data_IF_625408620915
#
_entry.id   IF_625408620915
#
_cell.length_a   1.000
_cell.length_b   1.000
_cell.length_c   1.000
_cell.angle_alpha   90.00
_cell.angle_beta   90.00
_cell.angle_gamma   90.00
#
_symmetry.space_group_name_H-M   'P 1'
#
loop_
_entity.id
_entity.type
_entity.pdbx_description
1 polymer ?
#
# COMPACT_ATOMS: atom_id res chain seq x y z
N UNK A 1 60.48 24.28 26.32
CA UNK A 1 60.27 23.10 25.52
C UNK A 1 59.37 22.36 26.04
N UNK A 2 58.14 22.27 25.79
CA UNK A 2 56.88 21.09 26.19
C UNK A 2 56.01 20.64 24.93
N UNK A 3 56.04 20.00 24.13
CA UNK A 3 55.29 19.44 23.19
C UNK A 3 53.73 19.48 23.76
N UNK A 4 52.67 19.67 23.09
CA UNK A 4 51.34 19.01 23.12
C UNK A 4 51.22 18.33 22.28
N UNK A 5 50.47 17.32 22.70
CA UNK A 5 49.65 15.97 22.13
C UNK A 5 48.49 16.41 21.27
N UNK A 6 48.51 15.80 20.14
CA UNK A 6 47.11 15.52 19.07
C UNK A 6 45.69 15.69 19.93
N UNK A 7 44.59 16.33 19.51
CA UNK A 7 43.46 15.96 20.06
C UNK A 7 42.90 15.31 18.62
N UNK A 8 42.68 13.85 18.75
CA UNK A 8 41.97 13.42 17.77
C UNK A 8 40.57 13.94 17.53
N UNK A 9 39.47 14.00 16.55
CA UNK A 9 37.89 14.94 16.68
C UNK A 9 38.01 13.09 16.19
N UNK A 10 37.00 12.56 17.54
CA UNK A 10 36.42 11.50 17.66
C UNK A 10 34.75 11.51 16.46
N UNK A 11 34.61 11.23 15.58
CA UNK A 11 33.15 10.74 15.06
C UNK A 11 32.56 10.31 15.58
N UNK A 12 31.41 9.88 16.49
CA UNK A 12 30.68 9.19 16.94
C UNK A 12 29.72 8.78 15.95
N UNK A 13 30.10 7.78 15.16
CA UNK A 13 29.23 7.03 14.50
C UNK A 13 28.47 6.31 15.03
N UNK A 14 26.73 6.51 15.51
CA UNK A 14 26.31 5.59 15.79
C UNK A 14 26.28 4.35 14.84
N UNK A 15 26.36 3.42 14.87
CA UNK A 15 26.27 2.35 13.95
C UNK A 15 24.60 1.63 14.57
N UNK A 16 23.72 2.35 13.29
CA UNK A 16 22.43 1.64 13.57
C UNK A 16 22.79 -0.26 13.72
N UNK A 17 22.45 -0.17 14.73
CA UNK A 17 21.99 -1.98 14.87
C UNK A 17 21.47 -2.36 13.79
N UNK A 18 21.96 -3.35 12.74
CA UNK A 18 21.13 -4.07 12.09
C UNK A 18 20.22 -4.95 12.27
N UNK A 19 18.65 -4.60 12.68
CA UNK A 19 17.61 -5.31 13.29
C UNK A 19 17.64 -6.57 12.45
N UNK A 20 17.18 -7.83 12.95
CA UNK A 20 16.43 -9.10 12.19
C UNK A 20 15.28 -9.06 12.52
N UNK A 21 15.00 -10.25 11.99
CA UNK A 21 12.76 -10.04 11.18
C UNK A 21 11.88 -10.81 12.60
N UNK A 22 12.92 -11.10 13.22
CA UNK A 22 11.76 -11.97 14.44
C UNK A 22 10.67 -10.76 15.01
N UNK A 23 11.26 -9.49 14.94
CA UNK A 23 10.62 -8.52 15.66
C UNK A 23 9.27 -7.77 14.90
N UNK A 24 8.58 -8.64 14.01
CA UNK A 24 7.66 -7.73 12.95
C UNK A 24 6.86 -8.05 13.58
N UNK A 25 6.00 -9.19 14.74
CA UNK A 25 4.36 -8.91 15.09
C UNK A 25 4.53 -7.86 15.57
N UNK A 26 4.07 -6.66 15.03
CA UNK A 26 3.50 -5.49 15.00
C UNK A 26 2.28 -5.52 15.49
N UNK A 27 1.71 -5.76 16.97
CA UNK A 27 0.55 -5.26 17.57
C UNK A 27 0.31 -4.30 16.92
N UNK A 28 -1.28 -4.04 16.20
CA UNK A 28 -2.06 -2.59 15.84
C UNK A 28 -1.51 -1.53 17.20
N UNK A 29 -1.56 -1.99 18.30
CA UNK A 29 -1.50 -0.98 19.52
C UNK A 29 0.09 -0.09 19.71
N UNK A 30 1.00 -0.79 18.96
CA UNK A 30 2.15 -0.13 18.90
C UNK A 30 2.40 0.06 17.19
N UNK A 31 1.61 0.25 16.39
CA UNK A 31 1.76 1.10 15.24
C UNK A 31 1.96 2.61 15.39
N UNK A 32 1.28 2.77 16.30
CA UNK A 32 0.91 4.43 16.30
C UNK A 32 2.44 5.24 17.34
N UNK A 33 3.04 4.29 17.81
CA UNK A 33 4.40 4.47 18.34
C UNK A 33 5.39 4.74 17.68
N UNK A 34 5.41 4.16 16.47
CA UNK A 34 6.51 3.96 15.26
C UNK A 34 6.53 5.29 14.83
N UNK A 35 7.89 6.05 15.17
CA UNK A 35 8.61 7.57 14.57
C UNK A 35 8.62 7.29 12.98
N UNK A 36 8.52 6.41 12.06
CA UNK A 36 8.58 6.09 10.99
C UNK A 36 7.28 6.21 9.66
N UNK A 37 5.66 6.51 10.77
CA UNK A 37 5.03 5.99 10.56
C UNK A 37 4.22 7.52 10.94
N UNK A 38 3.86 8.59 9.53
CA UNK A 38 3.63 9.55 10.21
C UNK A 38 1.41 9.24 9.84
N UNK A 39 0.78 9.49 10.47
CA UNK A 39 -0.80 9.68 10.09
C UNK A 39 -1.58 10.36 10.48
N UNK A 40 -0.82 11.80 10.81
CA UNK A 40 -1.66 12.93 11.10
C UNK A 40 -0.56 14.22 10.31
N UNK A 41 -1.06 14.96 10.42
CA UNK A 41 -0.47 16.13 9.48
C UNK A 41 1.09 16.19 9.32
N UNK A 42 1.56 16.35 8.54
CA UNK A 42 3.41 15.94 9.42
C UNK A 42 4.05 16.01 8.04
N UNK A 43 5.40 16.04 8.44
CA UNK A 43 6.83 15.91 6.93
C UNK A 43 7.68 15.35 7.52
N UNK A 44 8.60 14.21 6.62
CA UNK A 44 9.61 13.86 6.85
C UNK A 44 10.66 14.92 5.84
N UNK A 45 11.87 14.47 5.81
CA UNK A 45 12.87 14.56 4.30
C UNK A 45 12.37 14.03 3.20
N UNK A 46 11.25 13.17 2.95
CA UNK A 46 11.02 13.13 1.90
C UNK A 46 9.33 12.62 1.42
N UNK A 47 8.64 12.98 2.39
CA UNK A 47 7.51 12.89 2.14
C UNK A 47 6.60 13.97 3.24
N UNK A 48 5.57 14.13 3.09
CA UNK A 48 4.37 15.23 3.43
C UNK A 48 3.07 14.50 3.20
N UNK A 49 2.10 14.97 4.60
CA UNK A 49 0.57 14.21 4.54
C UNK A 49 0.22 15.77 5.02
N UNK A 50 -1.23 15.89 4.30
CA UNK A 50 -1.49 17.12 5.17
C UNK A 50 -3.57 16.66 4.88
N UNK A 51 -4.17 16.74 5.96
CA UNK A 51 -6.16 16.41 5.69
C UNK A 51 -6.24 18.25 6.26
N UNK A 52 -7.54 18.51 6.03
CA UNK A 52 -8.13 19.66 6.70
C UNK A 52 -9.47 19.18 6.41
N UNK A 53 -10.16 19.59 7.77
CA UNK A 53 -11.58 19.85 7.82
C UNK A 53 -12.16 20.21 6.93
N UNK A 54 -13.50 19.92 6.43
CA UNK A 54 -14.45 20.43 5.20
C UNK A 54 -15.42 20.66 5.91
N UNK A 55 -16.48 21.57 5.00
CA UNK A 55 -18.06 21.84 5.79
C UNK A 55 -18.24 20.65 6.20
N UNK A 56 -18.72 19.17 5.76
CA UNK A 56 -19.72 18.36 6.05
C UNK A 56 -19.68 17.52 6.90
N UNK A 57 -19.35 18.45 8.57
CA UNK A 57 -19.50 17.49 9.36
C UNK A 57 -18.16 17.24 9.41
N UNK A 58 -17.88 15.80 10.40
CA UNK A 58 -16.56 15.37 11.00
C UNK A 58 -15.53 14.79 9.61
N UNK A 59 -14.26 15.42 9.49
CA UNK A 59 -13.42 14.90 8.66
C UNK A 59 -13.71 13.18 8.45
N UNK A 60 -13.87 12.59 7.34
CA UNK A 60 -14.01 11.39 7.09
C UNK A 60 -12.66 10.78 6.49
N UNK A 61 -11.87 11.51 6.40
CA UNK A 61 -10.43 11.34 5.39
C UNK A 61 -9.62 10.53 6.52
N UNK A 62 -9.17 9.75 5.86
CA UNK A 62 -7.19 9.04 6.49
C UNK A 62 -6.27 9.06 5.83
N UNK A 63 -5.39 9.05 6.06
CA UNK A 63 -4.06 9.40 5.45
C UNK A 63 -2.49 8.69 6.12
N UNK A 64 -1.82 7.79 5.68
CA UNK A 64 -0.73 7.38 6.05
C UNK A 64 0.45 7.35 5.31
N UNK A 65 1.65 7.84 5.62
CA UNK A 65 3.00 7.90 5.25
C UNK A 65 3.50 6.72 6.48
N UNK A 66 4.33 5.62 5.64
CA UNK A 66 5.08 4.78 6.55
C UNK A 66 6.45 4.62 5.68
N UNK A 67 7.18 5.02 6.07
CA UNK A 67 9.08 5.32 5.78
C UNK A 67 9.69 4.00 6.21
N UNK A 68 10.26 3.07 6.08
CA UNK A 68 11.02 2.29 6.43
C UNK A 68 9.96 1.32 6.71
N UNK A 69 9.11 0.96 5.64
CA UNK A 69 8.00 -0.25 6.16
C UNK A 69 8.35 -1.40 6.20
N UNK A 70 8.66 -1.91 5.10
CA UNK A 70 10.38 -3.19 4.95
C UNK A 70 11.08 -3.12 4.88
N UNK A 71 12.02 -2.39 4.33
CA UNK A 71 13.00 -2.43 4.27
C UNK A 71 13.91 -0.83 4.60
N UNK A 72 14.75 -0.82 4.31
CA UNK A 72 15.41 0.84 4.34
C UNK A 72 15.16 1.21 2.86
N UNK A 73 15.01 2.46 3.25
CA UNK A 73 14.57 3.47 1.40
C UNK A 73 13.14 2.34 0.80
N UNK A 74 12.09 2.10 1.45
CA UNK A 74 10.77 1.44 1.31
C UNK A 74 9.97 2.58 1.81
N UNK A 75 8.69 3.36 1.05
CA UNK A 75 7.79 3.66 1.39
C UNK A 75 6.46 3.25 1.17
N UNK A 76 5.84 3.01 2.54
CA UNK A 76 4.37 2.99 1.98
C UNK A 76 3.74 4.32 2.13
N UNK A 77 2.70 4.51 1.14
CA UNK A 77 0.89 5.54 1.31
C UNK A 77 -0.02 5.13 1.10
N UNK A 78 -0.74 5.99 1.56
CA UNK A 78 -2.23 5.66 1.69
C UNK A 78 -3.25 6.70 1.88
N UNK A 79 -4.10 6.80 1.29
CA UNK A 79 -5.04 7.91 1.13
C UNK A 79 -6.74 7.12 1.43
N UNK A 80 -7.31 7.20 1.74
CA UNK A 80 -8.49 6.71 2.16
C UNK A 80 -9.53 7.70 2.40
N UNK A 81 -10.58 8.16 1.77
CA UNK A 81 -11.66 8.55 1.69
C UNK A 81 -12.94 8.07 2.14
N UNK A 82 -13.21 8.10 3.48
CA UNK A 82 -14.19 7.42 4.05
C UNK A 82 -15.98 8.29 3.98
N UNK A 83 -16.98 7.55 3.95
CA UNK A 83 -18.33 7.85 3.37
C UNK A 83 -19.05 7.02 4.14
N UNK A 84 -20.59 7.04 4.51
CA UNK A 84 -21.61 7.23 5.44
C UNK A 84 -21.56 7.27 6.46
N UNK A 85 -22.52 6.53 7.42
CA UNK A 85 -22.47 7.03 8.82
C UNK A 85 -21.10 6.77 10.13
N UNK A 86 -20.43 6.25 9.41
CA UNK A 86 -19.11 5.47 10.22
C UNK A 86 -17.76 5.53 9.10
N UNK A 87 -18.25 6.23 8.32
CA UNK A 87 -16.93 6.60 7.29
C UNK A 87 -15.44 6.77 7.65
N UNK A 88 -15.54 7.73 8.43
CA UNK A 88 -14.50 7.73 9.26
C UNK A 88 -13.67 6.87 10.29
N UNK A 89 -14.45 6.17 10.90
CA UNK A 89 -13.95 5.12 11.42
C UNK A 89 -13.38 3.68 10.49
N UNK A 90 -14.30 3.57 9.13
CA UNK A 90 -13.91 2.51 8.51
C UNK A 90 -12.77 3.07 7.62
N UNK A 91 -12.36 4.21 7.15
CA UNK A 91 -11.56 4.62 6.87
C UNK A 91 -10.03 4.68 7.85
N UNK A 92 -10.38 4.83 8.78
CA UNK A 92 -9.05 4.67 10.16
C UNK A 92 -8.94 3.24 9.85
N UNK A 93 -9.52 2.38 10.02
CA UNK A 93 -9.87 1.15 10.57
C UNK A 93 -9.13 0.21 9.09
N UNK A 94 -8.83 1.00 7.78
CA UNK A 94 -8.32 0.61 6.47
C UNK A 94 -6.57 1.00 6.71
N UNK A 95 -6.89 2.39 7.06
CA UNK A 95 -5.35 3.25 7.12
C UNK A 95 -4.04 2.09 8.09
N UNK A 96 -5.09 1.70 9.73
CA UNK A 96 -4.34 0.90 10.29
C UNK A 96 -3.86 -0.50 10.18
N UNK A 97 -5.24 -1.43 9.39
CA UNK A 97 -4.54 -2.67 9.18
C UNK A 97 -4.44 -3.00 8.06
N UNK A 98 -4.29 -2.26 6.65
CA UNK A 98 -4.20 -2.62 5.14
C UNK A 98 -2.60 -2.67 5.38
N UNK A 99 -2.22 -1.79 5.95
CA UNK A 99 -0.30 -2.06 5.64
C UNK A 99 -0.10 -3.41 6.19
N UNK A 100 -0.34 -3.48 7.35
CA UNK A 100 0.22 -5.01 8.28
C UNK A 100 -0.46 -6.22 7.45
N UNK A 101 -1.69 -6.21 6.76
CA UNK A 101 -2.30 -7.61 5.85
C UNK A 101 -1.52 -7.60 4.98
N UNK A 102 -0.87 -6.31 4.05
CA UNK A 102 -0.04 -6.46 2.72
C UNK A 102 1.09 -6.78 3.28
N UNK A 103 1.88 -6.68 4.22
CA UNK A 103 3.49 -7.00 5.09
C UNK A 103 3.20 -8.50 5.12
N UNK A 104 1.78 -9.20 6.31
CA UNK A 104 1.60 -10.53 6.16
C UNK A 104 2.05 -11.42 5.36
N UNK A 105 1.76 -11.38 3.68
CA UNK A 105 1.14 -11.51 2.57
C UNK A 105 2.86 -11.79 2.00
N UNK A 106 3.26 -10.46 2.07
CA UNK A 106 4.74 -10.39 1.47
C UNK A 106 5.48 -11.12 1.70
N UNK A 107 5.82 -11.56 3.36
CA UNK A 107 6.80 -12.07 4.49
C UNK A 107 6.07 -13.45 3.44
N UNK A 108 5.11 -14.02 3.67
CA UNK A 108 4.58 -15.51 3.37
C UNK A 108 5.21 -16.05 2.31
N UNK A 109 4.79 -15.23 0.91
CA UNK A 109 6.20 -15.21 -0.17
C UNK A 109 7.85 -15.11 0.03
N UNK A 110 8.34 -14.47 0.95
CA UNK A 110 9.85 -14.87 1.05
C UNK A 110 10.04 -15.77 1.94
N UNK A 111 9.38 -16.16 2.76
CA UNK A 111 9.28 -17.47 3.46
C UNK A 111 9.34 -18.85 2.59
N UNK A 112 8.34 -18.77 1.62
CA UNK A 112 8.67 -20.13 0.90
C UNK A 112 9.07 -19.90 -0.21
N UNK A 113 9.80 -18.93 -0.64
CA UNK A 113 10.97 -18.51 -1.77
C UNK A 113 12.12 -19.36 -0.89
N UNK A 114 12.55 -19.32 0.10
CA UNK A 114 13.75 -19.46 1.30
C UNK A 114 13.32 -21.11 1.63
N UNK A 115 12.53 -21.39 1.55
CA UNK A 115 11.90 -23.01 1.81
C UNK A 115 12.33 -24.05 0.87
N UNK A 116 11.77 -23.71 -0.57
CA UNK A 116 12.05 -24.13 -1.57
C UNK A 116 12.97 -24.69 -1.88
N UNK A 117 14.75 -23.66 -1.53
CA UNK A 117 15.67 -23.95 -2.28
C UNK A 117 16.47 -25.02 -0.94
N UNK A 118 15.91 -25.70 -0.25
CA UNK A 118 16.48 -26.37 0.13
C UNK A 118 15.96 -28.00 0.63
N UNK A 119 14.67 -28.02 -0.31
CA UNK A 119 14.26 -29.55 -0.35
C UNK A 119 14.10 -30.18 -1.74
N UNK A 120 14.80 -30.10 -2.67
CA UNK A 120 14.73 -31.23 -3.63
C UNK A 120 16.10 -31.15 -4.19
N UNK A 121 17.23 -31.92 -4.00
CA UNK A 121 18.35 -32.26 -4.77
C UNK A 121 18.67 -33.47 -4.11
N UNK A 122 18.47 -34.69 -4.08
CA UNK A 122 18.58 -35.86 -4.75
C UNK A 122 17.41 -37.00 -4.55
N UNK A 123 16.94 -37.10 -6.08
CA UNK A 123 17.13 -38.91 -6.03
C UNK A 123 16.80 -39.25 -7.97
N UNK A 124 17.12 -39.10 -8.45
CA UNK A 124 16.36 -40.04 -9.79
C UNK A 124 15.74 -40.85 -10.61
N UNK A 125 14.92 -40.61 -11.49
CA UNK A 125 14.79 -41.27 -12.79
C UNK A 125 13.97 -40.67 -13.90
N UNK A 126 14.74 -40.84 -14.92
CA UNK A 126 14.31 -40.56 -16.58
C UNK A 126 13.25 -40.38 -17.09
N UNK A 127 12.47 -39.58 -17.97
CA UNK A 127 11.82 -39.75 -19.30
C UNK A 127 11.14 -38.57 -19.56
N UNK A 128 11.56 -37.43 -20.57
CA UNK A 128 11.04 -37.22 -22.20
C UNK A 128 10.08 -36.75 -22.29
N UNK A 129 10.11 -35.27 -22.66
CA UNK A 129 9.07 -34.77 -23.41
C UNK A 129 9.02 -33.38 -23.33
N UNK A 130 9.40 -32.55 -24.19
CA UNK A 130 10.08 -30.92 -23.92
C UNK A 130 8.74 -30.26 -23.80
N UNK A 131 8.80 -29.79 -23.29
CA UNK A 131 7.82 -28.37 -22.84
C UNK A 131 8.79 -27.09 -22.64
N UNK A 132 8.87 -25.63 -23.32
CA UNK A 132 9.28 -24.96 -23.49
C UNK A 132 9.14 -23.84 -22.07
N UNK A 133 10.50 -24.14 -20.79
CA UNK A 133 10.34 -23.34 -20.03
C UNK A 133 11.05 -21.71 -20.74
N UNK A 134 10.00 -21.45 -20.92
CA UNK A 134 9.84 -19.79 -21.08
C UNK A 134 10.09 -19.08 -19.95
N UNK A 135 11.71 -18.93 -19.72
CA UNK A 135 12.35 -17.86 -18.46
C UNK A 135 11.67 -17.09 -18.19
N UNK A 136 10.58 -17.31 -17.15
CA UNK A 136 9.72 -15.73 -16.67
C UNK A 136 10.98 -14.78 -16.40
N UNK A 137 11.05 -13.52 -16.90
CA UNK A 137 11.62 -12.32 -16.35
C UNK A 137 11.86 -11.95 -14.39
N UNK A 138 12.75 -11.79 -14.27
CA UNK A 138 12.87 -11.81 -12.53
C UNK A 138 11.97 -10.54 -12.15
N UNK A 139 11.44 -9.30 -13.19
CA UNK A 139 10.69 -8.50 -12.71
C UNK A 139 9.33 -8.94 -12.88
N UNK A 140 8.80 -9.84 -14.15
CA UNK A 140 7.48 -10.01 -14.10
C UNK A 140 7.24 -10.97 -12.70
N UNK A 141 7.97 -11.63 -12.41
CA UNK A 141 8.01 -12.51 -11.18
C UNK A 141 7.80 -11.91 -9.78
N UNK A 142 8.17 -10.44 -9.67
CA UNK A 142 8.29 -9.76 -8.76
C UNK A 142 6.63 -8.87 -8.82
N UNK A 143 6.42 -8.45 -9.93
CA UNK A 143 5.00 -7.96 -10.29
C UNK A 143 3.74 -8.52 -10.10
N UNK A 144 3.88 -9.66 -10.08
CA UNK A 144 3.00 -10.93 -10.14
C UNK A 144 2.94 -11.04 -8.54
N UNK A 145 3.92 -11.04 -8.29
CA UNK A 145 4.00 -10.80 -6.35
C UNK A 145 3.55 -10.45 -5.67
N UNK A 146 3.71 -8.85 -6.24
CA UNK A 146 3.02 -7.39 -5.70
C UNK A 146 1.25 -7.34 -5.71
N UNK A 147 0.94 -7.81 -7.11
CA UNK A 147 -0.05 -8.06 -7.67
C UNK A 147 -1.20 -8.84 -6.46
N UNK A 148 -0.50 -10.02 -6.34
CA UNK A 148 -1.14 -11.14 -5.79
C UNK A 148 -1.04 -10.55 -4.00
N UNK A 149 -0.04 -10.23 -3.46
CA UNK A 149 0.07 -9.73 -2.18
C UNK A 149 -1.05 -8.35 -1.79
N UNK A 150 -1.51 -7.86 -3.01
CA UNK A 150 -2.35 -6.16 -2.29
C UNK A 150 -3.09 -7.23 -3.10
N UNK A 151 -3.82 -8.10 -3.42
CA UNK A 151 -5.19 -8.72 -4.23
C UNK A 151 -5.95 -9.28 -2.30
N UNK A 152 -4.71 -9.87 -2.21
CA UNK A 152 -4.72 -11.10 -0.94
C UNK A 152 -5.26 -9.79 0.61
N UNK A 153 -4.14 -8.30 0.60
CA UNK A 153 -4.62 -7.78 1.35
C UNK A 153 -5.61 -6.90 1.82
N UNK A 154 -6.21 -6.53 0.44
CA UNK A 154 -7.18 -6.48 -0.08
C UNK A 154 -8.42 -7.21 0.21
N UNK A 155 -8.74 -8.11 -0.21
CA UNK A 155 -9.75 -9.55 0.30
C UNK A 155 -9.72 -9.33 1.70
N UNK A 156 -8.37 -9.60 2.26
CA UNK A 156 -8.74 -9.86 3.57
C UNK A 156 -9.71 -8.36 4.27
N UNK A 157 -8.83 -7.64 3.91
CA UNK A 157 -9.42 -6.04 4.82
C UNK A 157 -10.80 -6.06 4.44
N UNK A 158 -11.66 -6.01 3.20
CA UNK A 158 -12.89 -6.36 3.27
C UNK A 158 -13.91 -7.43 4.05
N UNK A 159 -13.10 -8.04 3.81
CA UNK A 159 -13.66 -9.55 4.87
C UNK A 159 -13.59 -9.25 6.31
N UNK A 160 -12.79 -8.70 7.03
CA UNK A 160 -12.25 -8.24 8.41
C UNK A 160 -13.74 -7.18 8.02
N UNK A 161 -13.67 -6.11 7.94
CA UNK A 161 -15.00 -4.94 7.92
C UNK A 161 -16.32 -5.83 7.86
N UNK A 162 -16.34 -6.63 6.63
CA UNK A 162 -17.99 -7.09 6.60
C UNK A 162 -18.03 -8.06 8.03
N UNK A 163 -16.99 -8.01 8.76
CA UNK A 163 -17.32 -9.07 10.09
C UNK A 163 -17.43 -8.36 11.37
N UNK A 164 -16.88 -7.09 11.31
CA UNK A 164 -16.88 -6.27 12.91
C UNK A 164 -18.04 -5.85 13.15
N UNK A 165 -17.88 -6.39 14.50
CA UNK A 165 -19.18 -6.35 15.28
C UNK A 165 -19.79 -5.12 15.92
N UNK A 166 -19.18 -3.89 15.63
CA UNK A 166 -19.33 -2.54 16.37
C UNK A 166 -18.65 -1.40 14.70
N UNK A 167 -18.99 -2.07 13.54
CA UNK A 167 -18.30 -1.16 12.52
C UNK A 167 -19.48 -1.58 12.00
N UNK A 168 -20.67 -0.37 10.96
CA UNK A 168 -21.56 -0.93 10.30
C UNK A 168 -20.95 -0.60 8.35
N UNK A 169 -20.65 -1.65 8.55
CA UNK A 169 -20.01 -1.10 6.72
C UNK A 169 -21.10 -1.58 6.05
N UNK A 170 -22.42 -1.89 6.34
CA UNK A 170 -23.62 -2.07 4.95
C UNK A 170 -23.85 -0.84 4.48
N UNK A 171 -24.09 0.45 5.83
CA UNK A 171 -24.07 2.03 5.36
C UNK A 171 -22.94 3.01 4.84
N UNK A 172 -21.60 2.45 5.43
CA UNK A 172 -20.73 2.83 5.65
C UNK A 172 -19.12 2.50 4.88
N UNK A 173 -18.36 3.23 3.92
CA UNK A 173 -17.11 2.72 3.61
C UNK A 173 -16.10 3.31 3.38
N UNK A 174 -15.30 3.19 2.26
CA UNK A 174 -13.88 4.08 1.95
C UNK A 174 -13.49 3.71 0.99
N UNK A 175 -12.83 4.90 0.37
CA UNK A 175 -11.83 4.45 -0.80
C UNK A 175 -10.43 3.56 0.04
N UNK A 176 -9.66 3.44 -1.29
CA UNK A 176 -8.60 3.16 -0.96
C UNK A 176 -7.14 3.52 -2.13
N UNK A 177 -6.27 4.04 -2.19
CA UNK A 177 -5.46 4.62 -3.30
C UNK A 177 -4.21 4.01 -2.23
N UNK A 178 -3.71 3.07 -2.33
CA UNK A 178 -2.30 3.07 -1.60
C UNK A 178 -0.87 2.28 -2.88
N UNK A 179 0.75 3.11 -1.89
CA UNK A 179 1.48 2.95 -2.94
C UNK A 179 2.71 2.06 -2.46
N UNK A 180 3.15 1.64 -3.03
CA UNK A 180 4.63 1.18 -2.02
C UNK A 180 5.87 1.56 -3.20
N UNK A 181 6.81 3.09 -2.69
CA UNK A 181 7.70 3.02 -3.23
C UNK A 181 8.86 2.26 -2.78
N UNK A 182 9.53 1.33 -3.52
CA UNK A 182 11.34 0.14 -3.41
C UNK A 182 11.79 0.95 -4.63
N UNK A 183 13.00 2.11 -4.42
CA UNK A 183 13.74 2.32 -5.57
C UNK A 183 13.40 3.36 -6.29
N UNK A 184 13.12 2.76 -7.68
CA UNK A 184 12.45 3.45 -8.69
C UNK A 184 11.18 2.83 -9.20
N UNK A 185 11.19 1.56 -8.45
CA UNK A 185 9.19 1.06 -8.55
C UNK A 185 8.31 1.76 -8.15
N UNK A 186 7.45 1.31 -8.20
CA UNK A 186 6.13 2.27 -7.99
C UNK A 186 4.81 0.87 -7.64
N UNK A 187 4.54 -0.13 -6.68
CA UNK A 187 3.60 -0.70 -6.48
C UNK A 187 2.30 -0.53 -5.83
N UNK A 188 1.27 -0.67 -6.25
CA UNK A 188 0.14 0.40 -6.06
C UNK A 188 -1.06 -0.70 -6.25
N UNK A 189 -2.22 -0.66 -5.16
CA UNK A 189 -3.43 -1.14 -5.22
C UNK A 189 -4.28 0.15 -4.80
N UNK A 190 -5.72 0.13 -5.34
CA UNK A 190 -6.77 1.46 -5.18
C UNK A 190 -7.88 0.77 -5.64
N UNK A 191 -9.07 1.34 -4.80
CA UNK A 191 -10.26 1.39 -5.22
C UNK A 191 -10.80 2.52 -4.90
N UNK A 192 -11.77 2.56 -5.80
CA UNK A 192 -12.87 3.85 -5.10
C UNK A 192 -12.09 4.40 -6.25
N UNK A 193 -12.75 5.75 -6.24
CA UNK A 193 -12.12 7.40 -7.09
C UNK A 193 -11.60 8.49 -6.50
N UNK A 194 -10.72 8.05 -5.06
CA UNK A 194 -9.46 8.91 -4.34
C UNK A 194 -8.32 8.65 -6.09
N UNK A 195 -7.30 9.73 -6.42
CA UNK A 195 -6.92 9.30 -7.31
C UNK A 195 -4.91 9.36 -7.01
N UNK A 196 -4.07 8.88 -7.37
CA UNK A 196 -2.57 9.01 -7.69
C UNK A 196 -2.44 9.77 -8.46
N UNK A 197 -1.35 11.07 -8.79
CA UNK A 197 -0.63 11.81 -10.23
C UNK A 197 0.56 12.01 -9.71
N UNK A 198 1.43 11.60 -10.24
CA UNK A 198 3.03 11.38 -10.08
C UNK A 198 3.76 12.77 -10.85
N UNK A 199 4.24 14.00 -10.41
CA UNK A 199 4.70 15.31 -11.46
C UNK A 199 6.08 14.25 -12.03
N UNK A 200 6.25 14.30 -12.90
CA UNK A 200 7.67 14.64 -13.60
C UNK A 200 8.10 15.29 -14.89
N UNK A 201 9.20 15.46 -15.26
CA UNK A 201 9.70 16.47 -16.12
C UNK A 201 9.14 15.17 -17.18
N UNK A 202 9.35 16.17 -18.47
CA UNK A 202 9.02 16.09 -19.94
C UNK A 202 10.54 15.89 -20.47
N UNK A 203 10.51 15.52 -21.83
CA UNK A 203 11.89 15.78 -22.60
C UNK A 203 12.49 17.32 -22.56
N UNK A 204 11.32 18.43 -22.07
CA UNK A 204 11.90 20.20 -22.44
C UNK A 204 12.02 19.91 -21.03
N UNK A 205 12.56 19.76 -19.87
CA UNK A 205 12.57 19.75 -18.63
C UNK A 205 11.27 20.28 -17.85
N UNK A 206 9.69 20.11 -18.79
CA UNK A 206 8.86 21.23 -18.41
C UNK A 206 8.14 19.76 -17.39
N UNK A 207 7.10 20.07 -16.51
CA UNK A 207 6.49 19.61 -15.50
C UNK A 207 5.42 18.96 -16.13
N UNK A 208 5.10 17.79 -15.89
CA UNK A 208 4.06 17.25 -16.47
C UNK A 208 3.45 16.45 -15.14
N UNK A 209 2.01 16.48 -15.18
CA UNK A 209 1.07 15.42 -14.68
C UNK A 209 0.96 14.08 -14.97
N UNK A 210 1.49 13.00 -14.48
CA UNK A 210 0.73 11.64 -14.80
C UNK A 210 -0.07 10.72 -13.70
N UNK A 211 -1.08 10.83 -14.41
CA UNK A 211 -2.41 9.92 -13.65
C UNK A 211 -1.92 8.57 -13.30
N UNK A 212 -1.70 7.92 -12.60
CA UNK A 212 -1.23 6.54 -12.59
C UNK A 212 -2.69 5.72 -11.97
N UNK A 213 -3.64 6.13 -11.61
CA UNK A 213 -4.68 5.36 -11.04
C UNK A 213 -5.95 5.79 -12.40
N UNK A 214 -6.65 4.84 -12.42
CA UNK A 214 -8.52 5.56 -12.79
C UNK A 214 -9.35 5.40 -11.94
N UNK A 215 -10.07 6.54 -11.74
CA UNK A 215 -11.13 6.53 -10.89
C UNK A 215 -12.29 5.28 -11.37
N UNK A 216 -12.84 4.41 -10.34
CA UNK A 216 -13.85 3.41 -10.58
C UNK A 216 -15.38 4.16 -10.21
N UNK A 217 -15.47 4.62 -11.14
CA UNK A 217 -16.38 5.41 -11.21
C UNK A 217 -17.65 4.92 -12.26
N UNK A 218 -19.19 4.59 -11.65
CA UNK A 218 -19.88 3.36 -12.09
C UNK A 218 -20.60 3.56 -13.65
N UNK A 219 -20.82 5.29 -14.37
CA UNK A 219 -20.48 5.60 -15.59
C UNK A 219 -19.18 5.17 -16.15
N UNK A 220 -18.19 4.83 -16.26
CA UNK A 220 -17.64 4.46 -16.75
C UNK A 220 -17.80 3.15 -18.08
N UNK A 221 -17.65 3.49 -19.16
CA UNK A 221 -18.07 2.05 -19.97
C UNK A 221 -17.33 0.48 -19.29
N UNK A 222 -16.14 0.18 -18.54
CA UNK A 222 -15.54 -0.76 -18.35
C UNK A 222 -16.15 -0.58 -16.93
N UNK A 223 -16.49 -0.04 -16.08
CA UNK A 223 -16.78 -0.23 -14.64
C UNK A 223 -18.64 -0.52 -15.10
N UNK A 224 -19.18 0.04 -15.68
CA UNK A 224 -20.51 -0.01 -16.24
C UNK A 224 -20.55 -1.37 -16.60
N UNK A 225 -20.15 -1.61 -17.32
CA UNK A 225 -20.48 -3.46 -18.13
C UNK A 225 -19.74 -4.45 -16.86
N UNK A 226 -18.79 -4.33 -15.94
CA UNK A 226 -18.56 -5.19 -14.78
C UNK A 226 -20.05 -5.24 -13.86
N UNK A 227 -20.32 -4.01 -13.32
CA UNK A 227 -21.52 -4.15 -12.75
C UNK A 227 -22.46 -4.88 -13.30
N UNK A 228 -23.22 -4.42 -14.38
CA UNK A 228 -23.93 -5.18 -15.35
C UNK A 228 -23.75 -6.19 -15.19
N UNK A 229 -22.59 -7.32 -15.41
CA UNK A 229 -22.35 -8.42 -15.35
C UNK A 229 -22.85 -9.35 -14.06
N UNK A 230 -22.41 -8.03 -13.09
CA UNK A 230 -22.11 -8.95 -11.70
C UNK A 230 -23.73 -8.47 -11.02
N UNK A 231 -24.99 -8.13 -12.10
CA UNK A 231 -26.73 -7.89 -11.76
C UNK A 231 -27.15 -7.10 -11.39
N UNK A 232 -25.88 -5.90 -11.36
CA UNK A 232 -25.72 -4.71 -10.63
C UNK A 232 -26.56 -3.79 -11.65
N UNK A 233 -27.27 -2.41 -10.98
CA UNK A 233 -27.48 -1.43 -12.05
C UNK A 233 -26.44 -0.18 -11.89
N UNK A 234 -26.42 0.56 -12.95
CA UNK A 234 -25.95 2.16 -12.80
C UNK A 234 -27.23 2.94 -12.78
N UNK A 235 -27.80 4.20 -12.48
CA UNK A 235 -28.23 5.32 -12.67
C UNK A 235 -28.29 6.54 -11.61
N UNK A 236 -28.57 7.60 -12.14
CA UNK A 236 -28.44 9.05 -11.21
C UNK A 236 -29.69 9.25 -10.89
N UNK A 237 -29.52 9.56 -9.61
CA UNK A 237 -30.49 10.41 -8.65
C UNK A 237 -31.58 11.49 -9.33
N UNK A 238 -32.66 11.91 -9.60
CA UNK A 238 -33.40 12.23 -10.48
C UNK A 238 -33.04 14.17 -9.38
N UNK A 239 -32.57 13.91 -8.03
CA UNK A 239 -32.04 15.01 -7.71
C UNK A 239 -30.64 15.57 -8.07
N UNK A 240 -29.76 14.59 -8.13
CA UNK A 240 -28.52 14.22 -8.51
C UNK A 240 -28.26 14.34 -10.28
N UNK A 241 -28.89 14.37 -11.08
CA UNK A 241 -28.44 13.76 -12.44
C UNK A 241 -27.07 13.42 -13.04
N UNK A 242 -25.78 14.75 -12.54
CA UNK A 242 -24.18 14.46 -12.61
C UNK A 242 -24.23 13.18 -11.93
N UNK A 243 -24.97 12.63 -10.72
CA UNK A 243 -23.62 11.95 -10.05
C UNK A 243 -24.49 10.34 -10.44
N UNK A 244 -23.57 9.67 -11.37
CA UNK A 244 -24.03 8.04 -11.06
C UNK A 244 -23.78 7.18 -10.07
N UNK A 245 -24.38 6.30 -9.28
CA UNK A 245 -24.39 5.06 -8.84
C UNK A 245 -24.67 3.64 -9.01
#
# INVERSE_FOLDING_TARGET
>A
MVTPSCLEIGFCGKKRARRTFSDHVISLHHLSSLPSRIFTNGKSRGSCIFTQQGRKGINQDAMVVWEDFMSEDMIFCGVFDGHGPQGHLVARKVRDTLPVKLLSFLHSYESKRNGSDKACLKRNMKSDGGDTEKDISSEDKLNSTWKEAFMKAYKAMDKELSSHPKLDCFCSGSTSVTIVKQGSNLFMGYIGDSRAIMGSKDSNDSMVAIQLTVDLKPDLPREAERIKQCKGRVFALQDEPEVSR
#
